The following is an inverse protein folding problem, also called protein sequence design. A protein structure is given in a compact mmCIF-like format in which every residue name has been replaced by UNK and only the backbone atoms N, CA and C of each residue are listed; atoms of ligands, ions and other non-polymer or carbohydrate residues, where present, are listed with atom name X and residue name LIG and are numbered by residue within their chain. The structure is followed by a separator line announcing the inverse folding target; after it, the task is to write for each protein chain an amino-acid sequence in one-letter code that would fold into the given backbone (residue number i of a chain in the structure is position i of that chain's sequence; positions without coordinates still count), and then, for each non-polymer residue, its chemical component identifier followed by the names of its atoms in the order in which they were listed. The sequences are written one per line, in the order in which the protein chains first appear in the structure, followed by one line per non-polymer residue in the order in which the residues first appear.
data_IF_034368617470
#
_entry.id   IF_034368617470
#
_cell.length_a   1.000
_cell.length_b   1.000
_cell.length_c   1.000
_cell.angle_alpha   90.00
_cell.angle_beta   90.00
_cell.angle_gamma   90.00
#
_symmetry.space_group_name_H-M   'P 1'
#
loop_
_entity.id
_entity.type
_entity.pdbx_description
1 polymer ?
#
# COMPACT_ATOMS: atom_id res chain seq x y z
N UNK A 1 9.70 -32.14 -0.95
CA UNK A 1 8.86 -32.62 0.36
C UNK A 1 9.37 -32.06 1.57
N UNK A 2 9.78 -31.02 2.00
CA UNK A 2 9.59 -30.57 3.19
C UNK A 2 8.69 -29.10 3.12
N UNK A 3 8.66 -28.32 1.92
CA UNK A 3 7.34 -27.62 1.65
C UNK A 3 6.58 -27.24 2.09
N UNK A 4 5.59 -28.78 1.33
CA UNK A 4 4.15 -29.02 1.47
C UNK A 4 4.17 -29.28 3.00
N UNK A 5 5.05 -29.93 3.98
CA UNK A 5 4.72 -29.71 5.68
C UNK A 5 4.57 -28.77 5.79
N UNK A 6 5.44 -27.96 5.76
CA UNK A 6 5.15 -26.31 6.08
C UNK A 6 3.84 -25.32 6.01
N UNK A 7 3.28 -25.31 4.66
CA UNK A 7 2.14 -25.20 3.96
C UNK A 7 1.24 -25.75 4.69
N UNK A 8 1.08 -26.68 5.13
CA UNK A 8 0.00 -27.84 5.33
C UNK A 8 -0.11 -27.41 7.08
N UNK A 9 1.24 -27.18 7.60
CA UNK A 9 1.04 -26.89 8.84
C UNK A 9 0.50 -25.32 8.88
N UNK A 10 0.85 -24.52 8.50
CA UNK A 10 0.68 -22.88 8.59
C UNK A 10 -1.20 -22.77 8.51
N UNK A 11 -1.04 -23.58 7.34
CA UNK A 11 -2.73 -23.68 6.69
C UNK A 11 -3.67 -23.75 7.84
N UNK A 12 -3.27 -25.65 8.29
CA UNK A 12 -4.15 -26.25 9.24
C UNK A 12 -3.98 -24.62 10.70
N UNK A 13 -2.86 -24.31 11.20
CA UNK A 13 -3.07 -23.46 12.22
C UNK A 13 -4.67 -22.04 11.64
N UNK A 14 -4.60 -21.47 10.47
CA UNK A 14 -5.42 -20.87 10.00
C UNK A 14 -6.77 -21.30 9.83
N UNK A 15 -7.36 -22.49 9.85
CA UNK A 15 -7.97 -23.24 10.07
C UNK A 15 -8.64 -23.54 11.39
N UNK A 16 -8.25 -23.50 12.44
CA UNK A 16 -8.84 -23.54 13.96
C UNK A 16 -9.66 -23.02 14.22
N UNK A 17 -11.58 -23.51 14.78
CA UNK A 17 -12.22 -22.71 14.36
C UNK A 17 -12.15 -22.35 15.31
N UNK A 18 -12.38 -20.63 15.54
CA UNK A 18 -12.58 -19.75 16.58
C UNK A 18 -14.17 -20.48 16.88
N UNK A 19 -14.37 -21.06 18.38
CA UNK A 19 -16.08 -21.49 19.04
C UNK A 19 -15.87 -20.14 19.23
N UNK A 20 -17.10 -18.66 18.60
CA UNK A 20 -17.64 -17.65 19.17
C UNK A 20 -19.20 -17.96 20.25
N UNK A 21 -19.19 -19.24 19.78
CA UNK A 21 -20.18 -19.96 20.79
C UNK A 21 -20.25 -20.02 22.16
N UNK A 22 -19.13 -19.83 22.55
CA UNK A 22 -19.20 -20.66 24.18
C UNK A 22 -19.68 -19.29 25.43
N UNK A 23 -19.34 -17.84 24.68
CA UNK A 23 -19.85 -16.54 25.15
C UNK A 23 -21.62 -16.40 25.08
N UNK A 24 -22.03 -16.86 23.81
CA UNK A 24 -23.44 -16.64 24.18
C UNK A 24 -24.25 -17.60 24.91
N UNK A 25 -23.76 -18.76 24.76
CA UNK A 25 -23.76 -19.99 25.61
C UNK A 25 -23.87 -19.70 27.25
N UNK A 26 -22.92 -18.97 27.53
CA UNK A 26 -22.77 -18.36 29.49
C UNK A 26 -23.78 -17.24 29.42
N UNK A 27 -24.50 -16.56 28.56
CA UNK A 27 -25.05 -15.49 28.82
C UNK A 27 -26.62 -16.23 28.97
N UNK A 28 -26.89 -16.83 27.98
CA UNK A 28 -28.22 -17.89 27.92
C UNK A 28 -28.69 -18.72 29.04
N UNK A 29 -27.14 -19.33 29.64
CA UNK A 29 -27.04 -20.26 30.86
C UNK A 29 -27.60 -19.21 31.68
N UNK A 30 -26.89 -17.85 32.23
CA UNK A 30 -26.94 -17.16 33.21
C UNK A 30 -28.56 -16.54 33.18
N UNK A 31 -29.17 -16.24 32.09
CA UNK A 31 -30.61 -15.93 31.90
C UNK A 31 -31.50 -17.52 32.24
N UNK A 32 -31.33 -18.27 31.95
CA UNK A 32 -31.83 -19.55 32.16
C UNK A 32 -32.14 -19.58 33.41
N UNK A 33 -30.52 -19.34 34.23
CA UNK A 33 -30.86 -19.95 35.30
C UNK A 33 -31.12 -18.83 36.62
N UNK A 34 -32.13 -17.70 35.90
CA UNK A 34 -32.63 -16.55 36.70
C UNK A 34 -30.91 -15.50 37.60
N UNK A 35 -30.31 -15.74 37.08
CA UNK A 35 -28.80 -15.03 37.81
C UNK A 35 -28.76 -13.66 37.09
N UNK A 36 -29.39 -13.34 35.78
CA UNK A 36 -29.79 -12.31 35.53
C UNK A 36 -31.41 -12.33 35.06
N UNK A 37 -31.87 -11.01 35.22
CA UNK A 37 -33.39 -10.52 34.74
C UNK A 37 -32.95 -10.57 33.06
N UNK A 38 -34.06 -10.85 32.48
CA UNK A 38 -34.39 -10.74 30.74
C UNK A 38 -34.05 -8.62 30.28
N UNK A 39 -34.12 -8.12 31.02
CA UNK A 39 -33.95 -7.14 30.71
C UNK A 39 -32.15 -6.50 31.46
N UNK A 40 -31.35 -7.19 31.91
CA UNK A 40 -30.43 -7.32 31.95
C UNK A 40 -29.06 -7.78 30.96
N UNK A 41 -30.17 -9.14 30.39
CA UNK A 41 -29.80 -9.89 29.62
C UNK A 41 -29.64 -8.97 28.13
N UNK A 42 -30.74 -8.45 27.76
CA UNK A 42 -30.98 -7.88 26.60
C UNK A 42 -30.17 -6.88 26.46
N UNK A 43 -29.71 -5.81 27.61
CA UNK A 43 -28.53 -4.80 27.92
C UNK A 43 -27.51 -5.04 27.81
N UNK A 44 -26.91 -6.70 28.36
CA UNK A 44 -25.77 -7.08 27.92
C UNK A 44 -25.67 -7.48 26.77
N UNK A 45 -26.35 -7.80 25.92
CA UNK A 45 -26.55 -8.52 24.24
C UNK A 45 -26.41 -6.86 23.36
N UNK A 46 -27.07 -6.17 24.04
CA UNK A 46 -27.16 -4.31 22.87
C UNK A 46 -25.56 -3.57 23.58
N UNK A 47 -25.01 -4.10 24.55
CA UNK A 47 -23.58 -3.57 24.97
C UNK A 47 -22.82 -4.09 23.97
N UNK A 48 -23.03 -5.74 23.91
CA UNK A 48 -22.21 -6.52 22.97
C UNK A 48 -22.27 -5.90 21.54
N UNK A 49 -23.51 -5.80 21.12
CA UNK A 49 -23.42 -5.29 20.02
C UNK A 49 -23.40 -3.51 19.57
N UNK A 50 -22.78 -3.07 20.54
CA UNK A 50 -22.37 -1.53 20.43
C UNK A 50 -20.63 -1.70 20.01
N UNK A 51 -20.75 -0.45 18.78
CA UNK A 51 -19.05 -0.86 17.89
C UNK A 51 -18.02 -0.56 18.86
N UNK A 52 -17.79 -1.47 19.85
CA UNK A 52 -15.86 -1.67 20.17
C UNK A 52 -14.79 -0.43 19.52
N UNK A 53 -15.44 -0.41 18.54
CA UNK A 53 -14.55 -0.13 17.05
C UNK A 53 -14.13 1.76 17.42
N UNK A 54 -14.75 2.65 18.06
CA UNK A 54 -14.53 4.01 18.08
C UNK A 54 -13.20 4.31 18.81
N UNK A 55 -13.28 3.26 20.05
CA UNK A 55 -11.87 3.39 21.22
C UNK A 55 -10.36 2.96 20.76
N UNK A 56 -10.45 1.55 20.30
CA UNK A 56 -9.52 0.89 19.70
C UNK A 56 -8.72 1.46 18.56
N UNK A 57 -9.30 2.10 17.29
CA UNK A 57 -8.78 2.83 16.48
C UNK A 57 -7.94 3.92 16.29
N UNK A 58 -8.77 4.60 17.68
CA UNK A 58 -8.03 5.96 17.80
C UNK A 58 -6.17 6.24 18.30
N UNK A 59 -5.91 4.74 19.11
CA UNK A 59 -4.39 4.96 19.10
C UNK A 59 -4.10 5.80 20.75
N UNK A 60 -3.20 6.23 20.96
CA UNK A 60 -3.00 7.36 21.91
C UNK A 60 -3.76 8.74 21.64
N UNK A 61 -4.82 9.34 22.09
CA UNK A 61 -5.09 10.53 22.17
C UNK A 61 -4.98 11.90 23.13
N UNK A 62 -4.88 12.36 22.99
CA UNK A 62 -5.02 14.06 23.80
C UNK A 62 -5.56 14.95 22.74
N UNK A 63 -6.69 15.89 23.32
CA UNK A 63 -7.26 16.74 23.44
C UNK A 63 -7.58 17.92 23.99
N UNK A 64 -7.11 19.10 23.60
CA UNK A 64 -7.46 20.06 24.08
C UNK A 64 -8.30 21.40 22.98
N UNK A 65 -8.66 22.27 23.65
CA UNK A 65 -9.11 23.39 22.22
C UNK A 65 -8.28 23.62 21.28
N UNK A 66 -7.00 23.62 21.48
CA UNK A 66 -5.66 24.22 20.48
C UNK A 66 -5.23 22.96 19.61
N UNK A 67 -4.99 21.98 20.42
CA UNK A 67 -4.13 21.06 20.12
C UNK A 67 -4.47 19.34 20.21
N UNK A 68 -4.64 18.63 19.06
CA UNK A 68 -4.94 17.38 19.06
C UNK A 68 -3.66 16.74 18.25
N UNK A 69 -3.42 15.59 19.80
CA UNK A 69 -1.78 14.43 19.16
C UNK A 69 -2.59 13.36 19.35
N UNK A 70 -2.20 12.18 18.00
CA UNK A 70 -2.61 10.34 18.14
C UNK A 70 -1.30 10.09 17.83
N UNK A 71 -0.98 8.96 18.65
CA UNK A 71 0.41 8.21 18.36
C UNK A 71 -0.52 7.00 17.45
N UNK A 72 -0.37 6.25 16.47
CA UNK A 72 -0.38 5.03 15.66
C UNK A 72 1.12 4.20 15.17
N UNK A 73 0.63 2.96 15.07
CA UNK A 73 1.44 2.08 14.78
C UNK A 73 1.22 1.48 13.66
N UNK A 74 2.50 0.97 13.01
CA UNK A 74 1.53 -0.48 12.44
C UNK A 74 2.83 -1.53 12.07
N UNK A 75 3.14 -3.03 12.25
CA UNK A 75 3.99 -4.18 12.37
C UNK A 75 3.61 -4.96 11.26
N UNK A 76 4.09 -5.22 9.89
CA UNK A 76 4.23 -6.72 9.04
C UNK A 76 5.30 -6.87 8.90
N UNK A 77 4.78 -8.57 9.30
CA UNK A 77 5.97 -9.60 9.72
C UNK A 77 5.95 -10.24 7.84
N UNK A 78 6.79 -10.67 7.67
CA UNK A 78 6.58 -11.30 5.95
C UNK A 78 7.66 -12.68 6.45
N UNK A 79 6.67 -13.57 5.32
CA UNK A 79 7.96 -15.02 5.06
C UNK A 79 7.80 -15.45 3.79
N UNK A 80 8.67 -15.51 3.10
CA UNK A 80 8.58 -16.26 1.66
C UNK A 80 9.72 -17.52 1.61
N UNK A 81 8.81 -18.27 1.03
CA UNK A 81 9.84 -19.99 0.03
C UNK A 81 9.54 -19.49 -1.38
N UNK A 82 10.76 -19.37 -1.88
CA UNK A 82 10.91 -19.74 -3.85
C UNK A 82 11.19 -20.87 -3.87
N UNK A 83 10.56 -21.39 -4.91
CA UNK A 83 11.06 -22.49 -6.23
C UNK A 83 11.53 -21.76 -7.44
N UNK A 84 12.71 -22.32 -7.21
CA UNK A 84 13.36 -21.49 -8.44
C UNK A 84 14.87 -22.02 -9.05
N UNK A 85 14.77 -22.31 -10.25
CA UNK A 85 15.45 -23.16 -11.06
C UNK A 85 17.09 -23.40 -10.89
N UNK A 86 17.61 -21.44 -11.24
CA UNK A 86 19.28 -20.79 -11.45
C UNK A 86 19.44 -19.78 -10.50
N UNK A 87 18.54 -19.49 -10.15
CA UNK A 87 18.85 -17.84 -9.07
C UNK A 87 18.43 -17.99 -7.63
N UNK A 88 19.13 -18.30 -6.83
CA UNK A 88 18.94 -18.40 -5.61
C UNK A 88 18.48 -16.89 -4.77
N UNK A 89 17.00 -17.27 -4.62
CA UNK A 89 16.53 -15.92 -4.26
C UNK A 89 16.54 -15.05 -2.54
N UNK A 90 16.92 -16.36 -2.04
CA UNK A 90 17.11 -16.63 -0.41
C UNK A 90 14.95 -16.60 0.37
N UNK A 91 14.78 -17.58 0.54
CA UNK A 91 13.71 -17.85 1.35
C UNK A 91 13.87 -17.29 2.45
N UNK A 92 12.74 -16.99 3.43
CA UNK A 92 13.15 -16.39 5.12
C UNK A 92 12.07 -15.32 5.46
N UNK A 93 12.48 -15.17 6.77
CA UNK A 93 11.65 -13.93 7.40
C UNK A 93 11.70 -12.36 7.33
N UNK A 94 11.06 -11.61 7.25
CA UNK A 94 11.68 -10.05 7.37
C UNK A 94 10.60 -9.42 8.09
N UNK A 95 11.21 -8.50 9.11
CA UNK A 95 9.73 -7.49 9.22
C UNK A 95 10.12 -6.56 8.22
N UNK A 96 9.05 -6.30 7.54
CA UNK A 96 8.97 -5.51 6.25
C UNK A 96 8.63 -3.92 6.67
N UNK A 97 7.77 -4.28 8.06
CA UNK A 97 7.79 -2.53 8.23
C UNK A 97 7.51 -2.60 9.64
N UNK A 98 7.93 -1.69 10.21
CA UNK A 98 7.54 -1.12 11.92
C UNK A 98 7.46 0.16 12.37
N UNK A 99 6.80 0.56 11.89
CA UNK A 99 6.58 2.23 11.68
C UNK A 99 5.30 2.89 13.30
N UNK A 100 6.25 3.55 13.64
CA UNK A 100 5.72 4.62 14.67
C UNK A 100 4.85 6.25 13.75
N UNK A 101 3.87 6.50 13.88
CA UNK A 101 3.47 7.75 13.28
C UNK A 101 2.75 8.81 14.41
N UNK A 102 3.02 10.18 14.67
CA UNK A 102 2.30 11.15 15.32
C UNK A 102 2.14 11.67 14.41
N UNK A 103 0.27 12.31 14.67
CA UNK A 103 -0.30 12.96 13.39
C UNK A 103 -1.06 14.18 15.12
N UNK A 104 -1.15 15.14 14.67
CA UNK A 104 -1.79 15.75 15.26
C UNK A 104 -2.35 17.38 14.55
N UNK A 105 -3.59 18.11 14.98
CA UNK A 105 -3.95 19.76 14.86
C UNK A 105 -3.25 20.28 16.05
N UNK A 106 -2.44 21.61 15.22
CA UNK A 106 -2.07 22.61 16.19
C UNK A 106 -3.20 24.05 15.59
N UNK A 107 -3.87 24.88 16.56
CA UNK A 107 -4.63 25.26 16.25
C UNK A 107 -6.09 24.84 15.35
N UNK A 108 -7.15 25.66 14.64
CA UNK A 108 -8.02 24.81 13.75
C UNK A 108 -7.25 24.56 12.48
N UNK A 109 -6.44 24.95 11.93
CA UNK A 109 -6.37 24.76 10.43
C UNK A 109 -4.30 23.93 10.24
N UNK A 110 -4.08 23.84 11.24
CA UNK A 110 -2.40 23.19 11.09
C UNK A 110 -2.72 22.21 11.43
N UNK A 111 -1.65 21.06 10.42
CA UNK A 111 -1.52 19.91 11.29
C UNK A 111 -0.25 19.50 10.66
N UNK A 112 0.29 18.32 11.58
CA UNK A 112 1.50 17.68 11.17
C UNK A 112 1.35 16.29 11.35
N UNK A 113 2.69 15.72 10.44
CA UNK A 113 2.48 14.23 10.66
C UNK A 113 3.84 13.95 10.50
N UNK A 114 4.48 13.29 11.48
CA UNK A 114 5.92 12.26 11.28
C UNK A 114 6.00 11.20 11.30
N UNK A 115 6.15 10.08 10.23
CA UNK A 115 5.99 9.09 10.69
C UNK A 115 7.49 8.26 10.19
N UNK A 116 8.29 7.34 11.23
CA UNK A 116 9.64 7.01 10.88
C UNK A 116 9.04 5.38 10.85
N UNK A 117 10.11 4.40 10.15
CA UNK A 117 10.28 3.36 10.10
C UNK A 117 11.77 2.53 10.81
N UNK A 118 11.30 1.66 11.72
CA UNK A 118 12.68 1.04 12.21
C UNK A 118 13.04 -0.71 11.64
N UNK A 119 12.18 -0.69 10.51
CA UNK A 119 12.12 -1.95 9.67
C UNK A 119 13.99 -2.08 9.53
N UNK A 120 14.32 -3.55 9.22
CA UNK A 120 16.17 -3.42 8.63
C UNK A 120 17.29 -3.11 10.24
N UNK A 121 16.40 -2.75 11.05
CA UNK A 121 17.22 -1.97 11.91
C UNK A 121 18.00 -0.51 11.24
N UNK A 122 17.62 0.27 10.77
CA UNK A 122 17.69 1.64 10.07
C UNK A 122 16.46 2.43 10.87
N UNK A 123 16.69 3.47 11.12
CA UNK A 123 15.91 4.27 11.60
C UNK A 123 15.67 5.21 9.80
N UNK A 124 14.29 5.27 9.17
CA UNK A 124 14.16 5.70 8.45
C UNK A 124 12.96 6.47 8.10
N UNK A 125 12.73 7.95 8.02
CA UNK A 125 11.93 8.85 8.28
C UNK A 125 11.37 8.90 6.48
N UNK A 126 9.90 8.15 7.16
CA UNK A 126 8.67 8.55 6.17
C UNK A 126 8.43 9.30 5.23
N UNK A 127 6.66 10.44 6.32
CA UNK A 127 6.48 10.99 6.47
C UNK A 127 6.97 12.07 7.06
N UNK A 128 7.61 13.39 6.98
CA UNK A 128 7.42 14.79 7.88
C UNK A 128 7.30 16.23 7.84
N UNK A 129 5.84 16.17 7.63
CA UNK A 129 4.95 17.20 6.76
C UNK A 129 4.25 17.86 7.99
N UNK A 130 3.90 19.65 7.62
CA UNK A 130 2.98 20.54 7.90
C UNK A 130 2.34 20.92 7.04
N UNK A 131 0.70 21.03 7.04
CA UNK A 131 -0.33 21.12 6.42
C UNK A 131 -1.28 22.46 6.82
N UNK A 132 -1.43 23.26 5.99
CA UNK A 132 -2.26 24.14 6.16
C UNK A 132 -3.73 23.48 5.69
N UNK A 133 -4.81 23.59 6.28
CA UNK A 133 -6.34 23.31 5.51
C UNK A 133 -7.66 24.57 6.16
N UNK A 134 -7.34 25.60 6.06
CA UNK A 134 -7.73 26.53 6.35
C UNK A 134 -8.33 27.11 5.24
N UNK A 135 -7.73 26.49 4.33
CA UNK A 135 -8.59 26.73 2.83
C UNK A 135 -9.84 25.74 2.34
N UNK A 136 -10.88 26.09 2.15
CA UNK A 136 -11.99 25.31 1.53
C UNK A 136 -11.47 24.27 0.77
N UNK A 137 -11.93 23.19 1.31
CA UNK A 137 -11.73 21.80 0.25
C UNK A 137 -10.30 21.26 -0.22
N UNK A 138 -8.78 22.29 -0.19
CA UNK A 138 -7.96 22.63 -0.47
C UNK A 138 -7.01 22.60 0.90
N UNK A 139 -5.93 22.16 0.78
CA UNK A 139 -4.83 21.86 1.49
C UNK A 139 -3.02 22.12 1.04
N UNK A 140 -2.43 22.40 1.99
CA UNK A 140 -0.84 22.90 1.66
C UNK A 140 -0.04 22.11 2.47
N UNK A 141 0.71 21.17 1.77
CA UNK A 141 1.76 20.51 2.86
C UNK A 141 2.67 21.53 2.32
N UNK A 142 3.84 21.44 2.95
CA UNK A 142 5.38 21.55 3.49
C UNK A 142 6.38 20.53 3.76
N UNK A 143 7.07 20.30 2.89
CA UNK A 143 8.05 18.39 4.02
C UNK A 143 8.16 17.26 3.28
N UNK A 144 8.13 16.52 3.95
CA UNK A 144 8.47 15.00 3.40
C UNK A 144 7.52 14.40 3.40
N UNK A 145 6.52 14.11 2.50
CA UNK A 145 5.75 13.10 2.05
C UNK A 145 5.49 12.52 0.44
N UNK A 146 4.08 11.57 0.24
CA UNK A 146 4.00 10.88 -0.92
C UNK A 146 3.74 12.20 -2.28
N UNK A 147 4.31 11.80 -3.05
CA UNK A 147 3.57 12.70 -4.79
C UNK A 147 2.98 12.58 -4.79
N UNK A 148 2.25 13.33 -5.41
CA UNK A 148 0.62 12.80 -5.90
C UNK A 148 0.93 12.08 -7.29
N UNK A 149 1.33 10.83 -7.58
CA UNK A 149 1.54 9.58 -8.23
C UNK A 149 0.82 8.66 -7.82
N UNK A 150 0.40 7.73 -9.00
CA UNK A 150 -0.16 6.60 -8.69
C UNK A 150 -1.29 6.26 -7.85
N UNK A 151 -2.28 5.53 -8.04
CA UNK A 151 -3.43 5.32 -6.96
C UNK A 151 -3.11 4.04 -6.46
N UNK A 152 -2.06 3.28 -6.67
CA UNK A 152 -1.65 2.18 -6.18
C UNK A 152 -0.78 2.52 -4.71
N UNK A 153 0.11 3.79 -5.11
CA UNK A 153 1.27 4.36 -4.32
C UNK A 153 0.07 4.93 -3.32
N UNK A 154 -0.54 5.84 -4.05
CA UNK A 154 -1.33 6.72 -2.60
C UNK A 154 -2.34 5.78 -1.49
N UNK A 155 -2.84 5.00 -2.05
CA UNK A 155 -3.06 3.86 -1.34
C UNK A 155 -2.34 3.28 -0.14
N UNK A 156 -2.04 3.10 0.97
CA UNK A 156 -1.43 2.75 1.84
C UNK A 156 -1.32 1.43 1.71
N UNK A 157 -0.32 1.17 1.64
CA UNK A 157 0.28 -0.08 1.77
C UNK A 157 -0.52 -1.22 2.90
N UNK A 158 -1.06 -0.52 3.81
CA UNK A 158 -1.82 -1.82 4.61
C UNK A 158 -3.41 -2.07 4.55
N UNK A 159 -3.93 -1.47 3.28
CA UNK A 159 -4.83 -1.55 2.22
C UNK A 159 -5.05 -2.36 0.92
N UNK A 160 -3.69 -2.02 0.30
CA UNK A 160 -3.46 -2.52 -0.99
C UNK A 160 -4.10 -4.40 -0.84
N UNK A 161 -4.54 -4.66 -2.01
CA UNK A 161 -4.77 -6.65 -1.70
C UNK A 161 -3.53 -7.27 -1.69
N UNK A 162 -2.30 -7.06 -2.59
CA UNK A 162 -0.97 -8.07 -2.67
C UNK A 162 -0.19 -7.49 -1.40
N UNK A 163 0.56 -8.32 -0.86
CA UNK A 163 1.37 -8.19 0.06
C UNK A 163 2.66 -6.64 -0.58
N UNK A 164 3.09 -6.71 -1.75
CA UNK A 164 3.84 -5.82 -2.00
C UNK A 164 3.42 -5.48 -3.88
N UNK A 165 3.38 -4.04 -3.59
CA UNK A 165 3.18 -3.49 -5.64
C UNK A 165 3.02 -4.00 -6.52
N UNK A 166 3.04 -3.82 -7.26
CA UNK A 166 2.67 -4.58 -9.07
C UNK A 166 4.45 -3.87 -8.96
N UNK A 167 4.59 -4.57 -10.29
CA UNK A 167 6.58 -4.46 -10.75
C UNK A 167 6.77 -2.53 -11.28
N UNK A 168 5.67 -2.18 -11.93
CA UNK A 168 5.75 -0.64 -12.57
C UNK A 168 5.95 0.70 -11.38
N UNK A 169 5.88 -0.44 -9.90
CA UNK A 169 5.96 0.87 -9.08
C UNK A 169 7.65 1.70 -9.30
N UNK A 170 8.12 0.89 -9.94
CA UNK A 170 9.54 1.49 -9.45
C UNK A 170 9.53 2.85 -10.31
N UNK A 171 8.54 2.98 -11.55
CA UNK A 171 8.70 4.60 -11.90
C UNK A 171 7.82 5.27 -10.86
N UNK A 172 7.49 4.72 -9.99
CA UNK A 172 6.67 5.93 -8.86
C UNK A 172 8.03 7.14 -7.83
N UNK A 173 7.70 8.09 -7.96
CA UNK A 173 8.73 9.07 -7.37
C UNK A 173 8.72 8.70 -6.20
N UNK A 174 7.82 8.15 -4.88
CA UNK A 174 8.08 7.98 -3.64
C UNK A 174 7.52 9.54 -2.61
N UNK A 175 8.30 9.47 -1.93
CA UNK A 175 8.75 10.48 -0.79
C UNK A 175 9.54 11.50 -1.07
N UNK A 176 9.21 12.47 -1.16
CA UNK A 176 10.33 13.79 -1.44
C UNK A 176 9.70 15.05 -0.10
N UNK A 177 11.13 15.73 0.01
CA UNK A 177 10.57 16.82 0.29
C UNK A 177 10.17 18.12 -0.58
N UNK A 178 9.04 18.75 -0.24
CA UNK A 178 8.72 19.75 -1.43
C UNK A 178 7.24 20.52 -0.40
N UNK A 179 7.14 21.29 -1.39
CA UNK A 179 5.23 22.19 -1.55
C UNK A 179 4.28 21.52 -2.22
N UNK A 180 2.97 20.48 -2.01
CA UNK A 180 2.21 20.56 -2.63
C UNK A 180 0.74 21.39 -2.38
N UNK A 181 -0.01 21.24 -3.06
CA UNK A 181 -1.23 21.19 -2.79
C UNK A 181 -2.20 20.68 -3.37
N UNK A 182 -3.22 20.45 -2.46
CA UNK A 182 -4.56 19.04 -3.19
C UNK A 182 -5.69 19.57 -2.64
N UNK A 183 -6.33 19.81 -3.69
CA UNK A 183 -7.96 20.08 -3.64
C UNK A 183 -8.76 18.91 -4.21
N UNK A 184 -9.89 19.12 -3.95
CA UNK A 184 -11.07 18.70 -4.31
C UNK A 184 -12.41 18.68 -5.10
N UNK A 185 -13.19 18.30 -5.56
CA UNK A 185 -14.65 18.81 -5.69
C UNK A 185 -15.57 17.45 -5.47
N UNK A 186 -16.65 17.64 -5.61
CA UNK A 186 -17.23 16.18 -5.59
C UNK A 186 -17.68 15.19 -6.28
N UNK A 187 -16.76 15.22 -7.15
CA UNK A 187 -16.01 13.94 -8.19
C UNK A 187 -14.61 14.28 -8.40
N UNK A 188 -13.94 15.09 -8.52
CA UNK A 188 -12.85 15.28 -8.98
C UNK A 188 -11.55 15.85 -7.78
N UNK A 189 -10.47 15.33 -7.79
CA UNK A 189 -9.54 15.74 -7.03
C UNK A 189 -8.32 16.57 -7.98
N UNK A 190 -7.43 17.73 -7.99
CA UNK A 190 -6.44 17.94 -8.60
C UNK A 190 -5.23 18.29 -7.43
N UNK A 191 -4.33 17.09 -7.98
CA UNK A 191 -2.71 18.21 -6.51
C UNK A 191 -1.55 18.01 -7.50
N UNK A 192 -0.81 18.81 -6.95
CA UNK A 192 0.41 19.02 -7.88
C UNK A 192 1.24 19.66 -6.60
N UNK A 193 2.91 19.81 -7.05
CA UNK A 193 4.09 20.43 -5.51
C UNK A 193 5.51 20.40 -6.79
N UNK A 194 6.32 21.08 -6.35
CA UNK A 194 7.73 20.97 -6.47
C UNK A 194 8.47 20.03 -5.34
N UNK A 195 9.36 19.25 -6.01
CA UNK A 195 9.63 18.60 -4.62
C UNK A 195 11.75 19.13 -4.96
N UNK A 196 12.20 18.39 -4.35
CA UNK A 196 13.74 18.01 -4.15
C UNK A 196 13.64 16.45 -3.95
N UNK A 197 14.84 15.93 -3.12
CA UNK A 197 15.11 14.88 -3.28
C UNK A 197 14.39 14.19 -1.67
N UNK A 198 15.08 12.97 -1.39
CA UNK A 198 14.50 12.39 -0.13
C UNK A 198 15.13 12.99 1.32
N UNK A 199 14.68 12.96 2.71
CA UNK A 199 15.16 13.29 4.08
C UNK A 199 16.59 12.19 4.11
N UNK A 200 17.01 11.55 3.29
CA UNK A 200 18.55 10.52 3.69
C UNK A 200 19.40 11.14 2.14
N UNK A 201 18.61 11.39 1.11
CA UNK A 201 19.81 11.95 0.08
C UNK A 201 20.82 13.34 0.61
N UNK A 202 22.29 13.38 1.31
CA UNK A 202 22.40 14.21 1.53
C UNK A 202 23.89 14.14 0.04
N UNK A 203 23.68 15.83 -0.33
CA UNK A 203 24.27 15.85 -1.07
C UNK A 203 25.37 17.34 -1.39
N UNK A 204 26.80 17.48 -1.63
CA UNK A 204 27.50 18.62 -1.09
C UNK A 204 27.43 19.66 -2.69
N UNK A 205 27.09 19.07 -4.02
CA UNK A 205 27.37 19.83 -4.55
C UNK A 205 25.61 20.16 -6.00
N UNK A 206 24.55 19.80 -5.13
CA UNK A 206 23.21 20.02 -5.31
C UNK A 206 22.89 19.10 -5.43
N UNK A 207 21.42 19.31 -5.48
CA UNK A 207 19.62 18.30 -5.55
C UNK A 207 19.40 18.34 -6.98
N UNK A 208 18.59 17.04 -7.37
CA UNK A 208 17.82 17.34 -8.26
C UNK A 208 16.13 17.74 -7.92
N UNK A 209 15.68 18.11 -8.74
CA UNK A 209 14.00 18.72 -8.36
C UNK A 209 13.14 18.24 -9.57
N UNK A 210 12.10 17.98 -8.81
CA UNK A 210 10.71 17.73 -9.52
C UNK A 210 9.00 18.38 -9.49
N UNK A 211 8.76 18.46 -10.54
CA UNK A 211 7.42 18.69 -10.51
C UNK A 211 6.23 17.51 -10.84
N UNK A 212 5.21 17.02 -9.68
CA UNK A 212 4.23 16.81 -10.01
C UNK A 212 2.97 16.70 -9.77
N UNK A 213 2.22 16.28 -10.76
CA UNK A 213 1.04 16.79 -10.79
C UNK A 213 0.00 15.44 -11.08
N UNK A 214 -1.67 15.44 -10.61
CA UNK A 214 -2.15 14.32 -10.45
C UNK A 214 -3.72 15.19 -10.69
N UNK A 215 -4.19 14.26 -11.57
CA UNK A 215 -6.19 14.47 -11.81
C UNK A 215 -6.53 13.38 -11.29
N UNK A 216 -7.58 13.20 -10.75
CA UNK A 216 -8.89 12.17 -10.74
C UNK A 216 -9.90 12.44 -10.78
N UNK A 217 -11.21 11.55 -11.75
CA UNK A 217 -12.79 11.45 -11.65
C UNK A 217 -12.91 10.25 -10.72
N UNK A 218 -13.97 10.71 -9.87
CA UNK A 218 -14.88 9.88 -9.22
C UNK A 218 -16.75 10.03 -9.62
N UNK A 219 -16.80 9.60 -10.41
CA UNK A 219 -18.16 9.58 -11.05
C UNK A 219 -19.40 9.22 -10.09
N UNK A 220 -18.82 8.01 -9.53
CA UNK A 220 -19.25 7.15 -8.59
C UNK A 220 -18.80 6.59 -7.35
N UNK A 221 -18.96 7.20 -6.25
CA UNK A 221 -18.29 6.96 -4.97
C UNK A 221 -19.13 6.65 -3.59
N UNK A 222 -20.11 5.83 -3.98
CA UNK A 222 -21.02 5.50 -2.97
C UNK A 222 -19.73 4.30 -2.17
N UNK A 223 -20.83 3.78 -1.12
CA UNK A 223 -20.37 3.43 0.06
C UNK A 223 -19.79 2.23 -0.05
N UNK A 224 -20.31 1.27 -1.74
CA UNK A 224 -20.26 0.46 -2.53
C UNK A 224 -19.80 -0.22 -3.66
N UNK A 225 -20.24 1.08 -4.39
CA UNK A 225 -19.78 1.31 -5.58
C UNK A 225 -18.82 2.98 -5.89
N UNK A 226 -17.92 2.46 -6.31
CA UNK A 226 -17.04 3.78 -6.85
C UNK A 226 -16.55 3.74 -8.38
N UNK A 227 -16.13 4.35 -9.03
CA UNK A 227 -15.40 4.25 -10.37
C UNK A 227 -14.56 5.43 -10.06
N UNK A 228 -13.60 5.52 -10.24
CA UNK A 228 -12.15 6.40 -10.22
C UNK A 228 -11.37 6.18 -12.09
N UNK A 229 -11.18 6.90 -11.95
CA UNK A 229 -10.12 7.73 -13.58
C UNK A 229 -9.38 8.86 -12.97
N UNK A 230 -7.87 8.47 -13.58
CA UNK A 230 -7.17 9.37 -13.05
C UNK A 230 -5.97 9.61 -14.17
N UNK A 231 -5.03 10.17 -14.03
CA UNK A 231 -3.88 10.38 -14.56
C UNK A 231 -2.63 11.55 -13.89
N UNK A 232 -1.39 11.06 -13.73
CA UNK A 232 -0.58 11.85 -13.32
C UNK A 232 1.09 11.75 -14.06
N UNK A 233 1.81 13.06 -14.11
CA UNK A 233 2.42 13.22 -14.33
C UNK A 233 3.83 13.33 -13.23
N UNK A 234 4.91 13.14 -13.65
CA UNK A 234 5.95 13.65 -12.67
C UNK A 234 7.55 13.65 -13.80
N UNK A 235 7.80 15.18 -13.84
CA UNK A 235 9.14 15.63 -13.98
C UNK A 235 10.56 15.60 -12.93
N UNK A 236 11.32 15.03 -13.21
CA UNK A 236 12.44 14.76 -12.51
C UNK A 236 14.01 15.57 -13.47
N UNK A 237 14.07 16.85 -12.81
CA UNK A 237 15.53 17.16 -13.39
C UNK A 237 16.83 16.28 -12.69
N UNK A 238 17.31 15.55 -13.35
CA UNK A 238 18.72 14.95 -12.15
C UNK A 238 19.63 16.29 -12.12
N UNK A 239 20.20 15.70 -10.97
CA UNK A 239 21.61 16.54 -10.54
C UNK A 239 22.60 16.62 -11.84
N UNK A 240 23.60 17.58 -11.66
CA UNK A 240 24.19 17.75 -12.64
C UNK A 240 25.99 16.53 -12.32
N UNK A 241 26.22 16.28 -10.72
CA UNK A 241 26.88 15.22 -9.93
C UNK A 241 26.91 13.75 -10.32
N UNK A 242 25.39 13.56 -10.27
CA UNK A 242 25.06 12.04 -10.42
C UNK A 242 25.09 12.05 -12.15
N UNK A 243 24.38 12.61 -13.27
CA UNK A 243 23.64 12.45 -14.31
C UNK A 243 23.46 11.11 -14.79
N UNK A 244 22.85 10.39 -13.93
CA UNK A 244 22.48 8.71 -13.98
C UNK A 244 21.13 8.86 -13.65
N UNK A 245 20.73 7.85 -14.10
CA UNK A 245 19.25 7.24 -13.25
C UNK A 245 19.31 5.72 -13.24
N UNK A 246 18.50 5.16 -12.50
CA UNK A 246 18.20 3.52 -12.74
C UNK A 246 16.72 3.17 -12.31
N UNK A 247 16.38 2.07 -12.99
CA UNK A 247 15.12 1.54 -12.32
C UNK A 247 15.30 -0.09 -12.78
N UNK A 248 14.75 -0.44 -11.38
CA UNK A 248 14.79 -1.81 -10.79
C UNK A 248 13.54 -2.09 -9.76
N UNK A 249 13.35 -3.84 -10.51
CA UNK A 249 12.30 -4.08 -9.37
C UNK A 249 12.25 -6.00 -8.63
N UNK A 250 11.91 -5.71 -7.85
CA UNK A 250 12.03 -7.04 -6.98
C UNK A 250 10.68 -7.97 -7.54
N UNK A 251 10.60 -8.98 -7.54
CA UNK A 251 9.76 -10.08 -8.11
C UNK A 251 8.03 -9.78 -6.89
N UNK A 252 7.90 -8.58 -6.66
CA UNK A 252 6.70 -8.22 -5.78
C UNK A 252 6.91 -9.37 -4.72
N UNK A 253 8.33 -9.71 -4.20
CA UNK A 253 8.28 -9.84 -2.89
C UNK A 253 9.16 -9.11 -1.99
N UNK A 254 9.23 -8.64 -0.81
CA UNK A 254 10.38 -7.86 -0.13
C UNK A 254 11.48 -8.90 0.75
N UNK A 255 11.09 -10.09 0.90
CA UNK A 255 11.91 -11.09 2.09
C UNK A 255 13.60 -11.18 0.64
N UNK A 256 13.40 -11.03 -0.62
CA UNK A 256 14.74 -11.00 -1.35
C UNK A 256 14.81 -9.63 -1.40
N UNK A 257 16.67 -9.92 -1.37
CA UNK A 257 17.02 -8.38 -1.95
C UNK A 257 17.31 -8.17 -3.49
N UNK A 258 17.04 -9.35 -4.40
CA UNK A 258 17.19 -9.21 -5.39
C UNK A 258 16.21 -8.89 -6.03
N UNK A 259 16.82 -7.63 -6.95
CA UNK A 259 15.89 -7.11 -8.03
C UNK A 259 16.27 -8.56 -9.77
N UNK A 260 15.10 -8.75 -10.17
CA UNK A 260 14.92 -9.27 -11.75
C UNK A 260 15.53 -8.95 -12.64
N UNK A 261 14.95 -7.69 -12.58
CA UNK A 261 14.74 -6.47 -13.74
C UNK A 261 15.55 -5.52 -13.28
N UNK A 262 16.38 -4.82 -14.24
CA UNK A 262 17.56 -3.89 -13.59
C UNK A 262 18.27 -3.06 -14.46
N UNK A 263 18.01 -1.78 -14.56
CA UNK A 263 18.51 -1.24 -15.74
C UNK A 263 19.86 -1.17 -15.72
N UNK A 264 20.40 -0.97 -14.67
CA UNK A 264 21.84 -0.76 -14.44
C UNK A 264 21.87 1.20 -14.27
N UNK A 265 22.97 1.87 -14.23
CA UNK A 265 23.00 2.90 -14.40
C UNK A 265 22.78 3.68 -15.85
N UNK A 266 21.79 4.43 -15.88
CA UNK A 266 21.27 5.00 -17.28
C UNK A 266 22.38 6.13 -17.35
N UNK A 267 23.52 6.27 -17.51
CA UNK A 267 24.68 7.60 -17.47
C UNK A 267 24.15 8.55 -18.27
N UNK A 268 24.29 9.72 -17.98
CA UNK A 268 24.63 11.33 -19.19
C UNK A 268 23.01 11.19 -19.34
N UNK A 269 22.27 11.05 -18.05
CA UNK A 269 20.95 11.55 -17.93
C UNK A 269 20.33 12.98 -17.63
N UNK A 270 20.01 13.90 -18.15
CA UNK A 270 19.36 15.62 -17.92
C UNK A 270 18.45 15.38 -17.16
N UNK A 271 16.96 14.29 -17.39
CA UNK A 271 15.88 14.54 -16.61
C UNK A 271 14.97 13.11 -16.92
N UNK A 272 14.14 12.67 -16.71
CA UNK A 272 13.50 11.85 -17.18
C UNK A 272 11.66 12.30 -16.18
N UNK A 273 11.04 11.57 -17.59
CA UNK A 273 9.19 11.86 -17.07
C UNK A 273 8.68 10.50 -17.07
N UNK A 274 8.01 10.51 -15.78
CA UNK A 274 7.12 9.71 -15.62
C UNK A 274 5.41 9.72 -15.96
N UNK A 275 5.18 8.72 -16.69
CA UNK A 275 3.52 9.42 -16.59
C UNK A 275 2.63 8.26 -16.42
N UNK A 276 1.39 8.37 -15.89
CA UNK A 276 0.58 6.91 -14.98
C UNK A 276 -1.13 7.70 -15.50
N UNK A 277 -1.24 6.68 -16.32
CA UNK A 277 -2.80 6.38 -16.36
C UNK A 277 -3.28 5.40 -15.11
N UNK A 278 -4.77 5.34 -14.25
CA UNK A 278 -5.30 5.30 -12.99
C UNK A 278 -6.70 5.08 -13.43
N UNK A 279 -7.02 3.85 -13.00
CA UNK A 279 -8.76 2.90 -13.21
C UNK A 279 -8.96 2.09 -12.40
N UNK A 280 -10.50 2.60 -11.45
CA UNK A 280 -10.65 1.48 -10.85
C UNK A 280 -12.16 1.07 -10.71
N UNK A 281 -12.52 0.00 -10.39
CA UNK A 281 -14.30 0.21 -10.34
C UNK A 281 -14.55 -0.75 -8.97
N UNK A 282 -15.49 -0.32 -8.05
CA UNK A 282 -15.82 -1.19 -7.29
C UNK A 282 -17.61 -1.26 -7.59
N UNK A 283 -17.71 -2.63 -7.42
CA UNK A 283 -19.13 -2.98 -7.43
C UNK A 283 -20.03 -3.93 -6.15
N UNK A 284 -20.11 -3.70 -4.95
CA UNK A 284 -20.06 -4.63 -4.04
C UNK A 284 -19.14 -5.32 -3.53
N UNK A 285 -19.10 -6.15 -3.19
CA UNK A 285 -17.92 -7.43 -2.72
C UNK A 285 -16.46 -7.49 -4.21
N UNK A 286 -16.99 -7.06 -4.98
CA UNK A 286 -16.34 -6.83 -6.50
C UNK A 286 -15.08 -5.68 -6.91
N UNK A 287 -14.06 -5.41 -7.12
CA UNK A 287 -13.38 -4.35 -7.81
C UNK A 287 -12.57 -4.96 -8.36
N UNK A 288 -12.24 -4.26 -9.43
CA UNK A 288 -10.75 -4.18 -10.62
C UNK A 288 -10.12 -2.93 -10.29
N UNK A 289 -8.84 -2.95 -10.73
CA UNK A 289 -8.12 -1.64 -10.37
C UNK A 289 -6.95 -2.19 -11.83
N UNK A 290 -5.94 -0.94 -11.95
CA UNK A 290 -5.09 -1.25 -13.15
C UNK A 290 -5.07 0.22 -13.33
N UNK A 291 -2.97 -0.01 -13.97
CA UNK A 291 -2.84 1.30 -13.95
C UNK A 291 -1.57 0.98 -15.25
N UNK A 292 -1.35 1.80 -15.93
CA UNK A 292 -0.35 2.15 -17.34
C UNK A 292 0.92 2.72 -16.67
N UNK A 293 2.04 2.56 -16.67
CA UNK A 293 3.38 3.64 -16.59
C UNK A 293 4.49 3.41 -18.09
N UNK A 294 4.12 5.20 -18.36
CA UNK A 294 5.41 5.22 -19.28
C UNK A 294 6.63 6.08 -18.48
N UNK A 295 7.54 5.91 -18.98
CA UNK A 295 9.10 6.55 -18.40
C UNK A 295 9.72 6.88 -19.65
N UNK A 296 10.23 7.97 -19.57
CA UNK A 296 10.92 8.35 -20.75
C UNK A 296 12.49 9.49 -20.26
N UNK A 297 13.30 9.14 -20.38
CA UNK A 297 14.54 9.59 -19.80
C UNK A 297 15.40 10.23 -20.68
N UNK A 298 15.49 11.36 -21.10
CA UNK A 298 16.33 12.23 -21.55
C UNK A 298 17.73 12.27 -21.19
N UNK A 299 18.54 12.22 -22.49
CA UNK A 299 19.94 12.32 -22.09
C UNK A 299 20.73 13.22 -22.91
N UNK A 300 21.80 13.75 -22.90
CA UNK A 300 23.03 14.32 -23.25
C UNK A 300 22.84 14.23 -25.03
N UNK A 301 23.05 15.07 -25.70
CA UNK A 301 22.56 15.22 -27.34
C UNK A 301 23.60 14.30 -27.54
N UNK A 302 24.57 13.52 -27.36
CA UNK A 302 25.54 12.25 -27.91
C UNK A 302 25.13 10.90 -27.94
N UNK A 303 23.73 10.89 -26.93
CA UNK A 303 22.73 9.32 -26.46
C UNK A 303 21.52 9.71 -26.75
N UNK A 304 21.53 8.34 -27.57
CA UNK A 304 19.90 8.65 -27.40
C UNK A 304 18.60 8.71 -26.27
N UNK A 305 17.71 8.86 -25.90
CA UNK A 305 17.02 9.20 -25.09
C UNK A 305 16.41 7.25 -24.94
N UNK A 306 15.70 7.15 -23.88
CA UNK A 306 15.62 6.49 -23.34
C UNK A 306 13.99 5.62 -22.96
N UNK A 307 13.15 5.39 -23.12
CA UNK A 307 11.70 5.03 -22.78
C UNK A 307 11.58 3.41 -22.40
N UNK A 308 10.49 3.55 -21.10
CA UNK A 308 10.62 2.22 -20.55
C UNK A 308 8.52 2.34 -19.87
N UNK A 309 8.49 0.81 -19.75
CA UNK A 309 6.84 0.85 -19.89
C UNK A 309 6.32 -0.68 -18.77
N UNK A 310 5.50 -0.45 -17.92
CA UNK A 310 4.89 -1.27 -17.39
C UNK A 310 3.25 -0.79 -16.68
N UNK A 311 2.66 -2.02 -16.40
CA UNK A 311 1.01 -2.25 -16.53
C UNK A 311 1.07 -3.17 -15.29
N UNK A 312 -0.42 -2.97 -14.81
CA UNK A 312 -0.78 -3.96 -13.91
C UNK A 312 -2.19 -3.77 -14.31
N UNK A 313 -3.21 -4.66 -13.71
CA UNK A 313 -4.33 -4.86 -13.33
C UNK A 313 -4.84 -5.90 -12.35
N UNK A 314 -5.35 -5.57 -11.50
CA UNK A 314 -6.16 -7.18 -10.78
C UNK A 314 -7.58 -6.86 -10.51
N UNK A 315 -8.33 -7.41 -9.89
CA UNK A 315 -9.07 -8.00 -9.93
C UNK A 315 -9.38 -8.57 -8.25
N UNK A 316 -10.69 -7.97 -7.24
CA UNK A 316 -10.61 -8.85 -5.73
C UNK A 316 -12.52 -8.72 -5.43
N UNK A 317 -12.40 -9.98 -4.87
CA UNK A 317 -13.62 -10.16 -4.71
C UNK A 317 -13.64 -10.79 -2.50
N UNK A 318 -14.47 -10.02 -2.11
CA UNK A 318 -14.75 -10.63 -0.65
C UNK A 318 -15.74 -11.51 -0.71
N UNK A 319 -15.39 -12.81 -0.31
CA UNK A 319 -16.09 -13.52 0.11
C UNK A 319 -17.52 -13.75 1.03
N UNK A 320 -17.34 -12.66 2.13
CA UNK A 320 -18.14 -12.60 2.84
C UNK A 320 -18.41 -10.75 3.08
N UNK A 321 -18.94 -10.05 1.57
CA UNK A 321 -19.63 -9.42 1.42
C UNK A 321 -19.32 -7.63 1.69
N UNK A 322 -17.76 -7.53 2.53
CA UNK A 322 -17.27 -6.28 1.84
C UNK A 322 -17.10 -5.62 1.11
N UNK A 323 -17.31 -4.25 0.54
CA UNK A 323 -16.51 -3.80 0.01
C UNK A 323 -15.15 -3.09 -0.21
N UNK A 324 -14.56 -2.36 -1.15
CA UNK A 324 -13.31 -2.03 -0.87
C UNK A 324 -13.71 -0.35 -0.70
N UNK A 325 -12.95 0.00 0.27
CA UNK A 325 -13.57 1.47 0.88
C UNK A 325 -12.61 2.69 0.22
N UNK A 326 -13.47 3.83 -1.17
CA UNK A 326 -12.38 4.48 -1.76
C UNK A 326 -13.14 6.01 -1.72
N UNK A 327 -11.83 6.54 -1.06
CA UNK A 327 -12.05 8.07 -0.72
C UNK A 327 -11.84 8.91 -1.54
N UNK A 328 -13.09 9.74 -2.61
CA UNK A 328 -12.88 10.36 -3.65
C UNK A 328 -12.07 11.52 -2.82
N UNK A 329 -12.11 11.75 -1.88
CA UNK A 329 -11.59 13.46 -1.32
C UNK A 329 -9.86 13.40 -1.51
N UNK A 330 -9.61 12.39 -1.90
CA UNK A 330 -7.63 11.83 -2.20
C UNK A 330 -7.87 10.90 -3.19
N UNK A 331 -8.76 10.55 -3.88
CA UNK A 331 -8.42 9.64 -5.38
C UNK A 331 -7.71 8.54 -5.17
N UNK A 332 -8.05 7.49 -3.32
CA UNK A 332 -7.28 6.43 -3.11
C UNK A 332 -8.16 5.39 -2.41
N UNK A 333 -7.75 4.42 -1.67
CA UNK A 333 -8.52 3.10 -1.42
C UNK A 333 -7.93 3.68 0.32
N UNK A 334 -9.16 3.13 0.98
CA UNK A 334 -8.77 3.25 2.77
C UNK A 334 -9.28 1.51 2.95
N UNK A 335 -9.26 1.74 4.84
CA UNK A 335 -9.25 0.47 5.62
C UNK A 335 -10.46 0.05 4.88
N UNK A 336 -10.33 -1.61 4.76
CA UNK A 336 -11.29 -2.89 4.76
C UNK A 336 -11.60 -2.36 6.38
N UNK A 337 -13.17 -2.50 6.69
CA UNK A 337 -13.64 -2.97 8.19
C UNK A 337 -14.33 -4.27 7.47
N UNK A 338 -14.52 -5.57 8.55
CA UNK A 338 -15.52 -6.85 8.34
C UNK A 338 -16.57 -6.34 8.60
N UNK A 339 -17.88 -6.52 8.24
CA UNK A 339 -19.07 -6.94 8.52
C UNK A 339 -19.61 -7.00 10.14
N UNK A 340 -18.78 -8.18 10.45
CA UNK A 340 -18.30 -8.87 11.98
C UNK A 340 -16.80 -9.26 11.89
N UNK A 341 -16.27 -9.29 13.17
CA UNK A 341 -14.94 -9.05 13.48
C UNK A 341 -15.18 -10.83 13.92
N UNK A 342 -13.73 -11.55 13.18
CA UNK A 342 -13.79 -12.65 14.19
C UNK A 342 -13.47 -13.04 15.87
N UNK A 343 -14.30 -14.03 15.97
CA UNK A 343 -14.13 -13.99 17.82
C UNK A 343 -14.71 -12.87 18.16
N UNK A 344 -15.81 -12.41 17.45
CA UNK A 344 -17.03 -11.74 17.89
C UNK A 344 -18.62 -11.73 17.44
N UNK A 345 -18.74 -13.10 16.97
CA UNK A 345 -20.06 -13.58 16.53
C UNK A 345 -19.84 -13.93 15.05
N UNK A 346 -18.65 -13.69 14.23
CA UNK A 346 -17.98 -13.59 12.81
C UNK A 346 -17.14 -14.00 13.08
N UNK A 347 -16.81 -13.74 11.33
CA UNK A 347 -15.14 -14.47 10.94
C UNK A 347 -14.47 -13.78 10.17
N UNK A 348 -14.90 -12.52 11.18
CA UNK A 348 -14.00 -11.43 10.18
C UNK A 348 -14.23 -11.27 8.13
N UNK A 349 -13.28 -10.73 7.39
CA UNK A 349 -13.47 -10.26 6.55
C UNK A 349 -12.55 -11.12 5.66
N UNK A 350 -13.02 -11.91 4.12
CA UNK A 350 -12.07 -12.58 3.51
C UNK A 350 -12.44 -12.08 1.93
N UNK A 351 -10.94 -12.07 1.79
CA UNK A 351 -11.17 -11.67 0.35
C UNK A 351 -10.08 -12.56 -0.76
N UNK A 352 -9.86 -12.46 -1.59
CA UNK A 352 -9.41 -13.03 -2.86
C UNK A 352 -9.04 -12.04 -3.82
N UNK A 353 -7.88 -12.19 -4.30
CA UNK A 353 -7.06 -11.26 -5.31
C UNK A 353 -6.70 -12.07 -6.28
N UNK A 354 -7.12 -11.52 -7.61
CA UNK A 354 -5.75 -12.08 -8.93
C UNK A 354 -5.57 -10.87 -9.32
N UNK A 355 -4.17 -10.70 -9.46
CA UNK A 355 -3.30 -9.57 -10.09
C UNK A 355 -2.33 -10.11 -11.56
N UNK A 356 -2.11 -9.45 -12.39
CA UNK A 356 -1.45 -9.26 -13.78
C UNK A 356 -0.57 -8.45 -13.79
N UNK A 357 0.86 -8.40 -13.58
CA UNK A 357 1.71 -7.22 -13.13
C UNK A 357 3.19 -7.41 -14.61
N UNK A 358 3.29 -6.72 -15.65
CA UNK A 358 4.21 -6.50 -16.41
C UNK A 358 5.19 -4.93 -16.52
N UNK A 359 6.41 -5.58 -16.53
CA UNK A 359 7.40 -4.29 -16.50
C UNK A 359 8.58 -4.78 -17.49
N UNK A 360 8.82 -3.89 -18.48
CA UNK A 360 9.65 -3.59 -19.36
C UNK A 360 10.45 -2.42 -19.17
N UNK A 361 11.93 -3.42 -19.30
CA UNK A 361 12.90 -1.91 -19.06
C UNK A 361 14.14 -2.27 -20.24
N UNK A 362 14.14 -2.83 -20.81
CA UNK A 362 14.52 -2.96 -22.15
C UNK A 362 14.43 -1.53 -23.05
N UNK A 363 15.76 -1.09 -24.18
CA UNK A 363 15.04 0.21 -24.68
C UNK A 363 16.43 0.07 -26.04
N UNK A 364 16.96 -0.20 -27.06
CA UNK A 364 17.66 -0.39 -27.73
C UNK A 364 19.20 -0.23 -27.05
N UNK A 365 19.48 0.19 -26.36
CA UNK A 365 21.12 0.34 -25.60
C UNK A 365 20.58 0.27 -24.29
N UNK A 366 19.66 -0.31 -23.52
CA UNK A 366 19.54 -0.55 -22.47
C UNK A 366 18.96 -2.07 -22.50
N UNK A 367 19.56 -2.88 -21.36
CA UNK A 367 18.51 -4.27 -21.52
C UNK A 367 18.23 -4.52 -20.07
N UNK A 368 17.17 -3.89 -19.40
CA UNK A 368 17.00 -4.05 -18.24
C UNK A 368 16.03 -5.40 -18.19
N UNK A 369 15.79 -6.06 -18.98
CA UNK A 369 14.83 -7.17 -18.93
C UNK A 369 13.56 -6.89 -18.76
N UNK A 370 12.58 -7.96 -19.31
CA UNK A 370 11.06 -7.84 -18.45
C UNK A 370 11.42 -8.80 -17.81
N UNK A 371 9.61 -8.81 -16.86
CA UNK A 371 9.11 -9.85 -15.97
C UNK A 371 7.69 -9.43 -15.74
N UNK A 372 7.04 -10.43 -15.90
CA UNK A 372 5.16 -10.71 -15.90
C UNK A 372 5.35 -11.20 -14.85
N UNK A 373 4.25 -10.99 -14.11
CA UNK A 373 4.04 -11.45 -12.76
C UNK A 373 2.41 -12.29 -12.28
N UNK A 374 1.81 -13.23 -12.20
CA UNK A 374 0.74 -13.39 -12.01
C UNK A 374 0.50 -13.77 -10.77
N UNK A 375 -0.43 -13.51 -9.70
CA UNK A 375 -0.36 -12.86 -8.36
C UNK A 375 -1.96 -13.49 -8.15
N UNK A 376 -1.89 -14.93 -7.21
CA UNK A 376 -3.49 -15.09 -6.09
C UNK A 376 -2.60 -14.45 -4.69
N UNK A 377 -3.74 -13.54 -4.26
CA UNK A 377 -3.91 -13.51 -2.99
C UNK A 377 -5.34 -13.82 -2.12
N UNK A 378 -4.79 -14.01 -1.03
CA UNK A 378 -6.06 -14.48 0.09
C UNK A 378 -5.60 -13.50 1.23
N UNK A 379 -6.87 -12.73 1.48
CA UNK A 379 -6.53 -12.04 2.86
C UNK A 379 -8.01 -12.30 3.61
N UNK A 380 -7.39 -12.36 4.91
CA UNK A 380 -8.05 -12.50 6.14
C UNK A 380 -8.08 -11.35 7.25
N UNK A 381 -8.80 -10.41 7.34
CA UNK A 381 -9.04 -9.52 7.71
C UNK A 381 -10.02 -10.13 9.14
N UNK A 382 -8.87 -10.11 10.34
CA UNK A 382 -9.61 -10.74 11.66
C UNK A 382 -10.75 -9.80 12.29
N UNK A 383 -9.97 -8.02 12.11
CA UNK A 383 -10.95 -6.81 12.87
C UNK A 383 -10.67 -5.94 11.76
N UNK A 384 -10.45 -4.86 12.04
CA UNK A 384 -9.88 -3.66 11.69
C UNK A 384 -8.50 -3.31 11.76
N UNK A 385 -7.97 -3.96 12.59
CA UNK A 385 -6.26 -3.65 13.12
C UNK A 385 -5.71 -4.89 12.43
N UNK A 386 -6.17 -6.22 12.36
CA UNK A 386 -5.23 -7.17 12.55
C UNK A 386 -5.47 -8.05 11.26
N UNK A 387 -4.55 -8.44 10.07
CA UNK A 387 -5.13 -8.77 8.85
C UNK A 387 -3.68 -9.84 8.89
N UNK A 388 -4.36 -11.22 8.44
CA UNK A 388 -3.54 -12.43 7.96
C UNK A 388 -3.21 -12.36 6.01
N UNK A 389 -2.18 -12.14 5.48
CA UNK A 389 -2.16 -11.98 4.31
C UNK A 389 -1.45 -13.30 3.55
N UNK A 390 -2.06 -14.33 2.73
CA UNK A 390 -1.08 -15.28 1.29
C UNK A 390 -1.16 -14.85 -0.11
N UNK A 391 0.31 -14.61 -0.39
CA UNK A 391 0.31 -14.73 -1.75
C UNK A 391 1.27 -16.37 -2.22
N UNK A 392 0.73 -16.22 -3.95
CA UNK A 392 1.52 -17.27 -4.61
C UNK A 392 1.71 -15.69 -6.24
N UNK A 393 2.92 -16.31 -6.37
CA UNK A 393 3.58 -15.21 -7.56
C UNK A 393 4.28 -16.05 -8.24
N UNK A 394 3.56 -16.61 -9.25
CA UNK A 394 4.32 -17.05 -10.89
C UNK A 394 4.97 -15.65 -11.24
N UNK A 395 6.20 -15.69 -11.26
CA UNK A 395 7.00 -15.13 -11.94
C UNK A 395 8.12 -15.20 -13.35
N UNK A 396 7.82 -14.79 -14.41
CA UNK A 396 8.76 -15.39 -15.87
C UNK A 396 9.42 -13.80 -15.99
N UNK A 397 10.48 -14.04 -16.37
CA UNK A 397 11.56 -13.24 -16.48
C UNK A 397 12.72 -13.79 -17.78
N UNK A 398 12.71 -12.65 -18.75
CA UNK A 398 13.24 -12.74 -20.20
C UNK A 398 14.70 -11.68 -19.20
N UNK A 399 15.83 -12.56 -18.44
CA UNK A 399 17.10 -11.84 -18.09
C UNK A 399 18.19 -11.62 -19.00
N UNK A 400 18.60 -11.07 -19.19
CA UNK A 400 19.96 -11.68 -20.54
C UNK A 400 20.40 -12.73 -20.20
N UNK A 401 20.37 -13.88 -19.28
CA UNK A 401 21.31 -14.73 -19.14
C UNK A 401 19.81 -16.19 -19.37
N UNK A 402 18.99 -15.96 -19.92
CA UNK A 402 17.69 -16.90 -20.02
C UNK A 402 16.14 -16.92 -19.24
N UNK A 403 15.03 -17.35 -19.87
CA UNK A 403 14.32 -17.18 -19.37
C UNK A 403 14.28 -18.12 -17.86
N UNK A 404 14.13 -17.42 -16.48
CA UNK A 404 13.74 -17.61 -15.25
C UNK A 404 12.60 -18.23 -15.20
N UNK A 405 11.56 -19.19 -14.32
CA UNK A 405 10.15 -19.46 -14.14
C UNK A 405 10.80 -19.78 -12.42
N UNK A 406 10.32 -18.46 -11.97
CA UNK A 406 10.12 -18.84 -9.96
C UNK A 406 8.38 -18.68 -9.33
N UNK A 407 8.29 -19.41 -8.88
CA UNK A 407 7.49 -19.48 -7.81
C UNK A 407 7.59 -19.05 -6.23
N UNK A 408 6.90 -17.77 -5.95
CA UNK A 408 7.14 -17.43 -4.74
C UNK A 408 6.00 -17.42 -3.41
N UNK A 409 6.07 -18.09 -2.73
CA UNK A 409 4.77 -18.41 -1.90
C UNK A 409 5.27 -17.74 -0.36
N UNK A 410 4.57 -16.51 0.04
CA UNK A 410 4.31 -15.47 0.77
C UNK A 410 3.43 -15.46 1.90
N UNK A 411 3.60 -14.74 2.78
CA UNK A 411 2.55 -15.12 3.80
C UNK A 411 2.99 -13.63 4.66
N UNK A 412 2.25 -12.84 5.09
CA UNK A 412 2.31 -11.77 6.44
C UNK A 412 1.13 -11.41 7.41
N UNK A 413 1.90 -10.83 8.26
CA UNK A 413 0.93 -11.06 9.49
C UNK A 413 1.20 -9.52 9.72
N UNK A 414 0.20 -8.99 9.98
CA UNK A 414 -0.04 -7.44 10.00
C UNK A 414 -1.17 -7.12 11.28
N UNK A 415 -0.40 -6.09 12.25
CA UNK A 415 -1.42 -5.40 13.06
C UNK A 415 -1.10 -3.77 12.72
N UNK A 416 -2.11 -3.03 12.99
CA UNK A 416 -2.28 -1.37 13.36
C UNK A 416 -2.75 -1.10 14.63
N UNK A 417 -2.36 -0.13 15.31
CA UNK A 417 -2.72 0.15 16.53
C UNK A 417 -3.07 1.85 16.62
#
# INVERSE_FOLDING_TARGET
MKIYYFIILLFSILLLPVNGSAQEDLLEILRDNGTITRKQYEKLKREKKAPVDKKVEEGFRQKSSDFQFRIRGRLQLDAAVYDEEDRDLGSGTKVRRARLFFAGKVYEDWKFKSQIDFADNVVSVKDAYIAYSGFEKTVVKIGNFKEPFSLEELTSSKYIPFMERALPNTFVPGRNIGVGVFTYGDHWTASGGVFGEGPGDTRIDGEGYGVTGRLTLSPVHEKTQAVHLGVAVAFRGVSDDLQSVSFSSKPESAVTSISLVDTGDIGQALSYVNTVVEAAVVCGPFSVQGEYFYSTVRRKANFSDVDFQGSYIFASWFLTGESRNYKHKSGAFSRIRPNNNAGQGGVGAWELGLRYSQIDLNDDVIFGGEEENITLGLNWYVNPLIRFMANVVLIDTDPKAGNEEVTAFQMRAQIEF
#
